data_IF_449952381834
#
_entry.id   IF_449952381834
#
_cell.length_a   1.000
_cell.length_b   1.000
_cell.length_c   1.000
_cell.angle_alpha   90.00
_cell.angle_beta   90.00
_cell.angle_gamma   90.00
#
_symmetry.space_group_name_H-M   'P 1'
#
loop_
_entity.id
_entity.type
_entity.pdbx_description
1 polymer ?
#
# COMPACT_ATOMS: atom_id res chain seq x y z
N UNK A 1 -11.59 -12.11 -30.48
CA UNK A 1 -13.12 -11.76 -30.30
C UNK A 1 -13.42 -10.08 -30.69
N UNK A 2 -13.48 -9.96 -31.57
CA UNK A 2 -14.32 -8.59 -31.84
C UNK A 2 -15.06 -8.05 -31.39
N UNK A 3 -15.46 -6.50 -30.92
CA UNK A 3 -16.41 -6.65 -30.31
C UNK A 3 -18.07 -6.37 -30.85
N UNK A 4 -17.88 -6.48 -32.15
CA UNK A 4 -19.24 -6.83 -33.05
C UNK A 4 -19.31 -8.57 -32.84
N UNK A 5 -18.66 -9.00 -32.90
CA UNK A 5 -18.48 -10.76 -32.88
C UNK A 5 -19.33 -11.09 -31.26
N UNK A 6 -18.84 -10.15 -29.97
CA UNK A 6 -18.96 -10.24 -28.91
C UNK A 6 -20.63 -9.98 -28.61
N UNK A 7 -21.11 -8.80 -29.35
CA UNK A 7 -22.56 -8.31 -29.41
C UNK A 7 -23.36 -9.42 -30.22
N UNK A 8 -22.35 -10.00 -31.50
CA UNK A 8 -23.16 -10.98 -31.90
C UNK A 8 -23.63 -12.13 -31.09
N UNK A 9 -22.44 -12.28 -30.50
CA UNK A 9 -22.71 -13.96 -29.79
C UNK A 9 -23.39 -13.61 -28.39
N UNK A 10 -23.72 -12.53 -27.80
CA UNK A 10 -24.78 -12.33 -26.77
C UNK A 10 -26.00 -12.12 -27.33
N UNK A 11 -26.15 -11.33 -28.64
CA UNK A 11 -27.52 -11.20 -29.02
C UNK A 11 -28.42 -13.16 -29.38
N UNK A 12 -27.38 -14.05 -30.00
CA UNK A 12 -27.97 -15.02 -30.91
C UNK A 12 -28.07 -15.56 -29.29
N UNK A 13 -27.38 -15.69 -28.69
CA UNK A 13 -27.54 -16.87 -27.46
C UNK A 13 -28.76 -16.30 -26.28
N UNK A 14 -29.17 -14.99 -26.81
CA UNK A 14 -30.05 -14.20 -25.59
C UNK A 14 -31.15 -15.29 -26.39
N UNK A 15 -31.39 -14.85 -27.96
CA UNK A 15 -32.70 -15.08 -28.80
C UNK A 15 -32.56 -17.21 -28.81
N UNK A 16 -31.77 -17.32 -28.84
CA UNK A 16 -31.55 -18.95 -28.51
C UNK A 16 -32.49 -19.46 -27.24
N UNK A 17 -31.95 -18.78 -26.09
CA UNK A 17 -32.73 -18.77 -24.61
C UNK A 17 -33.84 -18.49 -24.75
N UNK A 18 -34.75 -17.90 -25.11
CA UNK A 18 -36.20 -17.37 -25.73
C UNK A 18 -37.05 -18.07 -26.27
N UNK A 19 -36.35 -18.22 -27.37
CA UNK A 19 -36.87 -18.95 -28.61
C UNK A 19 -37.13 -20.84 -27.83
N UNK A 20 -36.23 -21.48 -27.09
CA UNK A 20 -36.17 -22.54 -26.44
C UNK A 20 -37.50 -23.25 -25.22
N UNK A 21 -38.21 -21.73 -24.99
CA UNK A 21 -38.92 -21.99 -23.94
C UNK A 21 -38.92 -22.93 -22.65
N UNK A 22 -37.76 -22.73 -22.65
CA UNK A 22 -37.35 -23.69 -21.64
C UNK A 22 -37.24 -22.43 -20.20
N UNK A 23 -37.36 -22.81 -19.06
CA UNK A 23 -36.82 -22.28 -17.63
C UNK A 23 -35.28 -21.60 -17.71
N UNK A 24 -34.58 -20.46 -17.62
CA UNK A 24 -33.86 -19.88 -18.26
C UNK A 24 -32.26 -20.51 -16.94
N UNK A 25 -32.92 -21.17 -15.55
CA UNK A 25 -32.05 -22.32 -15.05
C UNK A 25 -31.24 -23.51 -15.93
N UNK A 26 -32.82 -24.35 -16.29
CA UNK A 26 -32.50 -25.48 -16.96
C UNK A 26 -31.62 -25.03 -18.29
N UNK A 27 -31.60 -24.11 -19.08
CA UNK A 27 -31.11 -24.17 -19.84
C UNK A 27 -29.74 -23.69 -20.19
N UNK A 28 -29.27 -23.21 -19.02
CA UNK A 28 -27.75 -22.66 -18.51
C UNK A 28 -26.93 -23.87 -17.86
N UNK A 29 -27.60 -24.95 -17.24
CA UNK A 29 -27.31 -26.31 -16.91
C UNK A 29 -26.90 -27.46 -18.40
N UNK A 30 -28.14 -26.83 -19.04
CA UNK A 30 -28.21 -27.99 -20.24
C UNK A 30 -27.17 -27.63 -21.58
N UNK A 31 -26.73 -26.20 -21.53
CA UNK A 31 -26.14 -25.94 -22.85
C UNK A 31 -24.96 -25.00 -21.94
N UNK A 32 -24.05 -25.00 -23.37
CA UNK A 32 -22.84 -24.18 -23.04
C UNK A 32 -22.51 -22.78 -22.97
N UNK A 33 -23.24 -21.65 -22.26
CA UNK A 33 -23.44 -20.38 -22.17
C UNK A 33 -22.14 -19.40 -22.13
N UNK A 34 -21.95 -18.12 -23.22
CA UNK A 34 -20.60 -17.60 -22.67
C UNK A 34 -20.43 -16.56 -21.64
N UNK A 35 -22.14 -16.51 -21.12
CA UNK A 35 -22.02 -15.52 -20.13
C UNK A 35 -22.78 -16.14 -18.64
N UNK A 36 -22.40 -15.65 -17.20
CA UNK A 36 -23.40 -16.40 -16.20
C UNK A 36 -24.97 -15.56 -16.38
N UNK A 37 -25.73 -16.83 -15.84
CA UNK A 37 -26.67 -16.39 -15.56
C UNK A 37 -27.60 -15.12 -15.04
N UNK A 38 -26.42 -14.35 -14.21
CA UNK A 38 -26.59 -13.05 -13.94
C UNK A 38 -26.40 -11.67 -14.87
N UNK A 39 -25.45 -12.32 -15.86
CA UNK A 39 -25.15 -11.77 -17.06
C UNK A 39 -26.43 -11.33 -17.81
N UNK A 40 -26.92 -12.62 -18.05
CA UNK A 40 -27.90 -12.74 -18.92
C UNK A 40 -29.43 -11.34 -18.31
N UNK A 41 -29.57 -11.50 -17.20
CA UNK A 41 -30.69 -10.56 -16.76
C UNK A 41 -30.30 -9.16 -16.70
N UNK A 42 -29.00 -9.13 -16.80
CA UNK A 42 -28.58 -7.73 -17.25
C UNK A 42 -28.73 -7.17 -18.86
N UNK A 43 -28.12 -8.21 -19.52
CA UNK A 43 -27.64 -8.06 -20.97
C UNK A 43 -29.62 -7.52 -21.33
N UNK A 44 -30.28 -8.50 -20.73
CA UNK A 44 -31.75 -8.43 -21.32
C UNK A 44 -32.11 -6.84 -20.24
N UNK A 45 -32.15 -6.64 -20.23
CA UNK A 45 -32.26 -5.33 -18.66
C UNK A 45 -32.01 -4.09 -20.05
N UNK A 46 -30.92 -4.74 -19.95
CA UNK A 46 -30.06 -3.19 -21.03
C UNK A 46 -30.60 -3.27 -22.47
N UNK A 47 -30.60 -4.31 -23.34
CA UNK A 47 -31.49 -4.29 -24.49
C UNK A 47 -32.77 -3.63 -24.42
N UNK A 48 -34.13 -3.86 -23.44
CA UNK A 48 -34.80 -3.67 -23.53
C UNK A 48 -34.76 -1.79 -23.10
N UNK A 49 -33.71 -1.18 -22.41
CA UNK A 49 -33.52 0.07 -22.26
C UNK A 49 -32.75 0.89 -23.09
N UNK A 50 -31.75 -0.06 -23.86
CA UNK A 50 -31.07 1.38 -25.05
C UNK A 50 -30.17 0.39 -26.01
N UNK A 51 -31.66 -0.76 -26.47
CA UNK A 51 -31.37 -1.38 -27.98
C UNK A 51 -29.81 -1.82 -27.70
N UNK A 52 -29.10 -2.60 -29.20
CA UNK A 52 -28.06 -3.32 -29.38
C UNK A 52 -26.97 -1.95 -28.92
N UNK A 53 -27.02 -0.79 -29.21
CA UNK A 53 -26.08 -0.01 -28.82
C UNK A 53 -25.32 -0.30 -27.26
N UNK A 54 -26.54 -0.58 -26.16
CA UNK A 54 -25.98 -0.30 -24.86
C UNK A 54 -25.43 -1.68 -24.04
N UNK A 55 -24.89 -2.71 -25.54
CA UNK A 55 -24.37 -3.73 -25.12
C UNK A 55 -22.80 -3.35 -25.72
N UNK A 56 -22.61 -2.67 -26.12
CA UNK A 56 -21.39 -1.99 -26.57
C UNK A 56 -20.21 -1.88 -24.93
N UNK A 57 -19.22 -2.19 -25.03
CA UNK A 57 -18.32 -1.74 -23.68
C UNK A 57 -17.64 -0.52 -23.83
N UNK A 58 -18.59 0.34 -22.88
CA UNK A 58 -18.59 1.58 -23.03
C UNK A 58 -17.24 2.31 -22.20
N UNK A 59 -16.42 0.95 -21.45
CA UNK A 59 -14.65 1.15 -21.00
C UNK A 59 -13.80 1.44 -21.79
N UNK A 60 -13.81 1.41 -22.85
CA UNK A 60 -13.26 2.22 -23.69
C UNK A 60 -13.19 3.49 -23.98
N UNK A 61 -13.91 3.94 -24.19
CA UNK A 61 -14.64 5.46 -23.90
C UNK A 61 -13.73 6.29 -22.45
N UNK A 62 -12.89 5.69 -21.51
CA UNK A 62 -11.99 6.12 -20.54
C UNK A 62 -13.61 6.79 -19.56
N UNK A 63 -14.58 7.62 -20.00
CA UNK A 63 -15.68 7.99 -19.61
C UNK A 63 -16.77 7.95 -18.91
N UNK A 64 -17.14 6.19 -18.29
CA UNK A 64 -18.03 5.99 -17.49
C UNK A 64 -17.29 5.80 -16.04
N UNK A 65 -16.23 6.27 -15.60
CA UNK A 65 -16.36 6.38 -13.88
C UNK A 65 -17.30 7.21 -13.52
N UNK A 66 -17.61 7.30 -12.71
CA UNK A 66 -18.10 8.08 -11.52
C UNK A 66 -17.26 9.60 -11.26
N UNK A 67 -15.77 9.45 -11.27
CA UNK A 67 -15.10 10.51 -11.45
C UNK A 67 -14.64 11.14 -12.35
N UNK A 68 -15.56 12.41 -12.64
CA UNK A 68 -15.73 13.33 -13.68
C UNK A 68 -14.53 13.65 -13.97
N UNK A 69 -13.71 14.96 -14.45
CA UNK A 69 -13.15 15.72 -14.71
C UNK A 69 -13.27 16.80 -13.71
N UNK A 70 -14.52 17.37 -13.95
CA UNK A 70 -15.11 18.25 -13.25
C UNK A 70 -14.94 17.98 -11.37
N UNK A 71 -15.13 16.68 -11.19
CA UNK A 71 -15.09 16.17 -10.19
C UNK A 71 -14.08 15.60 -9.60
N UNK A 72 -13.09 15.62 -10.36
CA UNK A 72 -11.23 15.58 -10.28
C UNK A 72 -10.69 17.32 -9.80
N UNK A 73 -11.27 17.97 -10.32
CA UNK A 73 -10.62 19.05 -10.44
C UNK A 73 -11.12 19.77 -9.15
N UNK A 74 -12.45 19.54 -8.87
CA UNK A 74 -13.01 20.12 -7.20
C UNK A 74 -12.37 19.09 -6.04
N UNK A 75 -11.78 17.83 -6.13
CA UNK A 75 -11.16 16.93 -5.51
C UNK A 75 -9.75 17.17 -5.07
N UNK A 76 -9.05 17.80 -6.15
CA UNK A 76 -7.40 18.71 -6.36
C UNK A 76 -7.55 19.68 -5.76
N UNK A 77 -8.50 20.69 -6.10
CA UNK A 77 -8.63 21.85 -4.94
C UNK A 77 -9.44 22.03 -3.75
N UNK A 78 -9.69 20.86 -3.05
CA UNK A 78 -9.99 20.92 -1.73
C UNK A 78 -9.02 20.42 -0.74
N UNK A 79 -8.48 19.44 -2.02
CA UNK A 79 -7.22 18.46 -1.26
C UNK A 79 -5.60 19.52 -0.91
N UNK A 80 -5.85 20.60 -2.14
CA UNK A 80 -4.58 21.84 -1.93
C UNK A 80 -4.94 22.67 -0.54
N UNK A 81 -6.10 23.15 -0.71
CA UNK A 81 -6.20 23.85 0.60
C UNK A 81 -6.31 22.92 2.04
N UNK A 82 -7.10 21.99 2.07
CA UNK A 82 -6.60 21.25 3.17
C UNK A 82 -6.45 19.13 2.86
N UNK A 83 -5.12 19.30 3.12
CA UNK A 83 -4.30 18.23 2.52
C UNK A 83 -4.63 17.30 3.40
N UNK A 84 -5.01 17.79 5.21
CA UNK A 84 -5.69 16.39 5.96
C UNK A 84 -6.93 15.91 5.66
N UNK A 85 -8.29 15.89 4.85
CA UNK A 85 -8.93 15.90 5.33
C UNK A 85 -9.14 14.66 4.97
N UNK A 86 -9.80 13.41 5.33
CA UNK A 86 -10.27 12.04 5.27
C UNK A 86 -11.38 11.90 3.94
N UNK A 87 -11.24 11.01 3.19
CA UNK A 87 -11.53 10.37 2.03
C UNK A 87 -13.40 10.04 2.31
N UNK A 88 -13.80 10.08 3.61
CA UNK A 88 -15.07 10.11 3.92
C UNK A 88 -15.63 11.39 3.80
N UNK A 89 -14.73 12.34 4.54
CA UNK A 89 -15.26 13.57 4.27
C UNK A 89 -15.37 14.11 2.96
N UNK A 90 -14.81 14.00 2.24
CA UNK A 90 -14.34 14.33 0.81
C UNK A 90 -15.70 13.72 -0.31
N UNK A 91 -15.71 12.21 0.00
CA UNK A 91 -17.13 11.49 -0.23
C UNK A 91 -18.85 12.24 0.05
N UNK A 92 -18.48 12.77 0.96
CA UNK A 92 -19.54 13.63 1.28
C UNK A 92 -19.70 14.63 0.92
N UNK A 93 -18.79 15.52 0.49
CA UNK A 93 -18.33 16.84 0.14
C UNK A 93 -19.19 16.70 -1.51
N UNK A 94 -18.46 15.33 -2.11
CA UNK A 94 -19.11 15.16 -3.48
C UNK A 94 -20.16 14.74 -3.48
N UNK A 95 -20.49 14.25 -2.67
CA UNK A 95 -22.20 13.44 -2.75
C UNK A 95 -22.73 15.09 -2.82
N UNK A 96 -22.76 15.61 -1.79
CA UNK A 96 -23.51 17.28 -1.79
C UNK A 96 -23.52 18.12 -2.70
N UNK A 97 -21.86 18.21 -3.32
CA UNK A 97 -22.41 19.30 -4.54
C UNK A 97 -22.69 18.67 -6.07
N UNK A 98 -22.38 17.30 -6.01
CA UNK A 98 -22.58 16.80 -7.64
C UNK A 98 -23.58 15.61 -7.55
N UNK A 99 -23.98 15.25 -6.10
CA UNK A 99 -25.07 14.35 -6.07
C UNK A 99 -24.52 12.91 -6.94
N UNK A 100 -23.60 13.01 -6.69
CA UNK A 100 -22.52 11.43 -6.95
C UNK A 100 -21.84 10.43 -5.94
N UNK A 101 -22.06 9.31 -5.57
CA UNK A 101 -21.61 8.84 -4.24
C UNK A 101 -20.59 8.00 -5.45
N UNK A 102 -19.49 8.25 -4.60
CA UNK A 102 -18.15 7.63 -5.12
C UNK A 102 -17.30 7.00 -4.08
N UNK A 103 -16.73 5.34 -4.38
CA UNK A 103 -16.06 4.76 -3.76
C UNK A 103 -14.98 5.43 -2.80
N UNK A 104 -14.52 5.16 -1.67
CA UNK A 104 -13.85 5.52 -1.05
C UNK A 104 -12.38 5.12 -1.28
N UNK A 105 -12.19 4.05 -1.99
CA UNK A 105 -11.14 3.35 -3.21
C UNK A 105 -11.01 3.54 -4.33
N UNK A 106 -11.58 3.98 -4.97
CA UNK A 106 -11.75 5.42 -5.95
C UNK A 106 -10.85 6.38 -5.80
N UNK A 107 -11.41 7.44 -4.88
CA UNK A 107 -10.94 8.56 -3.99
C UNK A 107 -9.45 8.46 -3.92
N UNK A 108 -9.20 7.60 -2.70
CA UNK A 108 -7.61 7.08 -2.64
C UNK A 108 -7.07 6.45 -3.57
N UNK A 109 -7.44 6.13 -4.79
CA UNK A 109 -6.65 5.51 -6.10
C UNK A 109 -6.80 7.15 -6.76
N UNK A 110 -7.33 7.77 -6.59
CA UNK A 110 -7.06 9.25 -7.73
C UNK A 110 -6.29 10.29 -6.78
N UNK A 111 -6.37 9.77 -4.99
CA UNK A 111 -5.36 11.01 -5.12
C UNK A 111 -4.26 10.14 -4.56
N UNK A 112 -3.68 9.16 -4.78
CA UNK A 112 -2.47 8.48 -5.24
C UNK A 112 -1.82 8.90 -6.62
N UNK A 113 -2.54 8.76 -7.71
CA UNK A 113 -2.13 8.68 -8.87
C UNK A 113 -1.88 10.13 -8.73
N UNK A 114 -2.84 11.35 -8.16
CA UNK A 114 -2.35 12.45 -8.14
C UNK A 114 -1.22 13.37 -7.38
N UNK A 115 -0.28 12.01 -6.69
CA UNK A 115 0.30 12.66 -5.47
C UNK A 115 0.00 13.37 -4.24
N UNK A 116 -1.35 13.43 -3.93
CA UNK A 116 -2.27 14.48 -3.02
C UNK A 116 -2.75 13.41 -1.80
N UNK A 117 -1.60 12.44 -1.54
CA UNK A 117 -1.78 11.72 -0.18
C UNK A 117 -2.24 12.38 1.03
N UNK A 118 -3.17 11.68 1.52
CA UNK A 118 -3.71 12.69 2.80
C UNK A 118 -2.35 12.40 3.58
N UNK A 119 -1.98 13.82 4.22
CA UNK A 119 -1.21 13.99 5.22
C UNK A 119 -1.69 13.96 6.38
N UNK A 120 -1.52 12.33 7.33
CA UNK A 120 -2.05 12.76 8.71
C UNK A 120 -1.72 14.47 9.29
N UNK A 121 -2.44 15.16 9.76
CA UNK A 121 -2.11 16.06 10.97
C UNK A 121 -1.58 14.80 12.11
N UNK A 122 -0.61 15.17 12.18
CA UNK A 122 -0.29 14.63 14.21
C UNK A 122 -1.34 15.77 14.63
N UNK A 123 -2.22 15.01 15.31
CA UNK A 123 -3.28 15.59 16.41
C UNK A 123 -1.66 15.94 17.17
N UNK A 124 -1.17 17.20 17.43
CA UNK A 124 -0.02 17.09 18.76
C UNK A 124 -0.99 16.74 19.84
N UNK A 125 -0.86 15.51 19.83
CA UNK A 125 -1.44 14.95 21.60
C UNK A 125 -1.06 15.52 22.47
N UNK A 126 -1.68 15.93 23.45
CA UNK A 126 -1.48 17.34 24.26
C UNK A 126 -0.76 16.53 25.37
N UNK A 127 0.42 15.71 24.85
CA UNK A 127 1.40 15.45 26.02
C UNK A 127 1.54 17.09 26.73
N UNK A 128 1.24 17.22 27.88
CA UNK A 128 2.36 18.16 29.04
C UNK A 128 3.61 17.30 28.54
N UNK A 129 4.09 17.99 27.76
CA UNK A 129 5.44 17.96 27.79
C UNK A 129 5.71 18.36 29.27
N UNK A 130 5.83 17.55 30.46
CA UNK A 130 6.48 17.97 31.56
C UNK A 130 7.81 18.49 31.29
N UNK A 131 8.40 19.53 31.41
CA UNK A 131 9.45 20.14 30.94
C UNK A 131 10.46 19.94 32.67
N UNK A 132 10.91 18.12 32.09
CA UNK A 132 12.20 17.50 33.04
C UNK A 132 13.46 18.20 33.06
N UNK A 133 13.59 18.85 34.08
CA UNK A 133 15.43 19.14 33.77
C UNK A 133 16.55 18.14 33.87
N UNK A 134 15.77 17.11 33.91
CA UNK A 134 16.95 15.95 33.73
C UNK A 134 17.85 16.03 32.62
N UNK A 135 17.08 15.74 31.45
CA UNK A 135 17.69 16.32 30.26
C UNK A 135 18.52 16.86 30.06
N UNK A 136 18.85 18.73 30.73
CA UNK A 136 19.32 19.13 30.56
C UNK A 136 20.08 19.38 31.62
N UNK A 137 20.39 18.64 33.11
CA UNK A 137 21.50 18.27 33.56
C UNK A 137 22.23 17.32 33.14
N UNK A 138 21.79 15.99 32.59
CA UNK A 138 22.82 15.22 31.85
C UNK A 138 23.80 15.73 30.95
N UNK A 139 22.58 16.86 29.77
CA UNK A 139 23.57 17.40 28.53
C UNK A 139 24.58 17.88 29.19
N UNK A 140 24.55 18.97 30.10
CA UNK A 140 25.18 20.09 30.97
C UNK A 140 26.20 19.17 31.18
N UNK A 141 26.29 17.72 32.39
CA UNK A 141 27.37 17.31 32.79
C UNK A 141 28.14 16.83 31.95
N UNK A 142 27.41 16.11 30.93
CA UNK A 142 27.97 15.51 29.69
C UNK A 142 29.27 16.45 29.10
N UNK A 143 28.88 17.77 28.75
CA UNK A 143 29.45 19.00 27.74
C UNK A 143 30.42 19.25 29.35
N UNK A 144 30.08 19.69 30.64
CA UNK A 144 30.89 19.88 31.25
C UNK A 144 32.03 19.01 31.73
N UNK A 145 31.70 17.60 31.83
CA UNK A 145 33.15 16.62 31.71
C UNK A 145 33.75 16.25 30.84
N UNK A 146 33.23 16.54 29.74
CA UNK A 146 34.19 16.25 28.17
C UNK A 146 33.67 14.91 28.07
N UNK A 147 33.18 14.20 28.54
CA UNK A 147 32.84 13.21 28.39
C UNK A 147 32.22 12.50 26.96
N UNK A 148 31.99 13.31 26.32
CA UNK A 148 31.53 12.99 24.80
C UNK A 148 32.78 12.98 24.10
N UNK A 149 33.61 14.22 24.67
CA UNK A 149 35.13 14.39 23.62
C UNK A 149 35.62 13.51 23.88
N UNK A 150 35.73 13.05 25.22
CA UNK A 150 36.34 11.81 25.71
C UNK A 150 36.28 10.44 24.70
N UNK A 151 35.02 10.12 24.68
CA UNK A 151 34.35 8.38 24.23
C UNK A 151 34.85 8.97 22.46
N UNK A 152 34.69 10.09 21.80
CA UNK A 152 34.30 10.28 20.32
C UNK A 152 36.02 10.64 20.04
N UNK A 153 36.53 10.77 21.20
CA UNK A 153 38.59 10.76 20.65
C UNK A 153 39.00 9.41 20.43
N UNK A 154 38.31 8.46 21.81
CA UNK A 154 38.88 7.18 22.45
C UNK A 154 38.41 6.45 21.06
N UNK A 155 37.11 6.21 20.63
CA UNK A 155 36.39 5.81 19.76
C UNK A 155 37.34 5.98 17.98
N UNK A 156 37.73 7.47 17.59
CA UNK A 156 38.68 7.89 16.87
C UNK A 156 39.69 7.09 16.38
N UNK A 157 40.76 7.33 17.85
CA UNK A 157 41.70 6.64 17.89
C UNK A 157 41.89 5.10 17.75
N UNK A 158 40.75 4.56 18.18
CA UNK A 158 41.10 2.88 18.18
C UNK A 158 40.41 2.51 16.86
N UNK A 159 39.49 3.10 15.83
CA UNK A 159 39.23 2.80 14.83
C UNK A 159 40.20 3.42 13.96
N UNK A 160 41.27 4.03 14.64
CA UNK A 160 42.41 4.45 13.45
C UNK A 160 43.32 3.45 13.59
N UNK A 161 44.06 3.07 14.66
CA UNK A 161 44.32 1.85 15.01
C UNK A 161 44.17 0.06 14.35
N UNK A 162 42.89 -0.01 14.28
CA UNK A 162 42.36 -0.72 13.46
C UNK A 162 42.89 -0.44 12.14
N UNK A 163 42.61 0.29 11.58
CA UNK A 163 42.71 0.74 9.75
C UNK A 163 44.17 0.83 9.31
N UNK A 164 45.03 0.57 10.89
CA UNK A 164 46.79 0.64 10.72
C UNK A 164 47.01 -1.01 10.79
N UNK A 165 46.22 -1.74 11.36
CA UNK A 165 46.31 -2.88 11.52
C UNK A 165 47.03 -3.84 10.26
N UNK A 166 47.81 -4.65 10.09
CA UNK A 166 47.98 -5.69 9.76
C UNK A 166 46.99 -6.20 8.62
N UNK A 167 46.00 -6.92 9.52
CA UNK A 167 44.57 -7.56 9.49
C UNK A 167 43.71 -6.66 8.22
N UNK A 168 43.97 -5.47 8.47
CA UNK A 168 42.97 -4.14 7.93
C UNK A 168 43.00 -3.94 6.45
N UNK A 169 44.81 -4.03 6.49
CA UNK A 169 45.34 -4.17 4.93
C UNK A 169 45.25 -5.75 4.15
N UNK A 170 45.08 -6.47 5.23
CA UNK A 170 44.68 -7.83 4.86
C UNK A 170 43.72 -7.70 3.98
N UNK A 171 42.39 -6.95 4.96
CA UNK A 171 40.62 -7.14 4.18
C UNK A 171 40.77 -6.27 3.55
N UNK A 172 41.76 -5.26 2.78
CA UNK A 172 41.19 -3.92 2.30
C UNK A 172 40.40 -4.24 0.76
N UNK A 173 40.96 -5.52 0.46
CA UNK A 173 40.51 -6.14 -0.76
C UNK A 173 39.37 -6.50 -1.12
N UNK A 174 39.12 -7.16 0.42
CA UNK A 174 37.78 -7.57 0.40
C UNK A 174 36.22 -7.17 -0.25
N UNK A 175 35.80 -7.41 -1.39
CA UNK A 175 34.53 -6.74 -1.46
C UNK A 175 33.64 -6.66 -0.37
N UNK A 176 33.12 -5.52 -0.57
CA UNK A 176 31.95 -4.43 0.57
C UNK A 176 30.84 -5.78 1.05
N UNK A 177 30.46 -6.57 -0.18
CA UNK A 177 29.89 -7.49 -0.25
C UNK A 177 30.73 -8.84 -0.92
N UNK A 178 30.85 -9.42 0.01
CA UNK A 178 31.70 -10.65 -0.47
C UNK A 178 31.06 -12.13 -0.11
N UNK A 179 29.97 -12.46 -0.72
CA UNK A 179 29.17 -13.63 -0.92
C UNK A 179 29.48 -14.60 0.01
N UNK A 180 30.73 -15.07 0.02
CA UNK A 180 31.70 -16.63 1.07
C UNK A 180 31.88 -16.10 2.51
N UNK A 181 31.64 -15.10 2.73
CA UNK A 181 31.56 -14.25 3.99
C UNK A 181 29.87 -14.19 4.72
N UNK A 182 29.34 -13.95 3.88
CA UNK A 182 27.80 -14.10 4.45
C UNK A 182 27.82 -15.28 4.39
N UNK A 183 27.88 -16.24 3.24
CA UNK A 183 27.59 -17.44 3.50
C UNK A 183 27.89 -18.28 5.27
N UNK A 184 28.83 -17.43 5.46
CA UNK A 184 29.23 -18.17 7.05
C UNK A 184 28.77 -17.34 8.51
N UNK A 185 27.90 -16.74 8.22
CA UNK A 185 27.75 -15.35 9.11
C UNK A 185 26.02 -15.53 9.87
N UNK A 186 26.13 -14.78 10.58
CA UNK A 186 24.73 -14.47 11.71
C UNK A 186 23.76 -13.87 10.82
N UNK A 187 23.93 -13.36 9.48
CA UNK A 187 23.00 -12.57 8.70
C UNK A 187 22.37 -13.38 7.09
N UNK A 188 22.90 -14.83 7.25
CA UNK A 188 22.25 -15.54 6.12
C UNK A 188 20.93 -15.79 5.90
N UNK A 189 20.26 -16.04 4.96
CA UNK A 189 19.23 -16.78 4.97
C UNK A 189 18.81 -18.00 5.62
N UNK A 190 19.65 -18.64 5.66
CA UNK A 190 19.70 -20.06 6.78
C UNK A 190 19.40 -19.90 8.46
N UNK A 191 20.35 -18.63 8.73
CA UNK A 191 20.19 -18.76 10.22
C UNK A 191 19.21 -17.80 10.39
N UNK A 192 18.46 -16.78 9.70
CA UNK A 192 17.16 -16.37 9.65
C UNK A 192 15.66 -17.16 9.56
N UNK A 193 16.28 -18.58 9.26
CA UNK A 193 15.27 -19.29 9.23
C UNK A 193 15.24 -20.13 10.28
N UNK A 194 16.06 -20.12 11.25
CA UNK A 194 16.04 -21.13 12.49
C UNK A 194 15.15 -20.50 12.99
N UNK A 195 14.68 -21.46 13.55
CA UNK A 195 13.19 -21.40 15.03
C UNK A 195 14.28 -20.80 16.19
N UNK A 196 14.99 -20.60 17.33
CA UNK A 196 15.56 -19.70 17.59
C UNK A 196 15.71 -18.64 17.72
N UNK A 197 16.12 -18.21 16.30
CA UNK A 197 16.49 -16.94 15.65
C UNK A 197 14.66 -16.14 15.79
N UNK A 198 13.91 -17.26 14.73
CA UNK A 198 12.39 -16.12 14.86
C UNK A 198 11.57 -16.13 15.68
N UNK A 199 11.61 -17.09 16.77
CA UNK A 199 11.06 -16.61 17.85
C UNK A 199 11.68 -15.40 18.71
N UNK A 200 13.06 -15.36 18.80
CA UNK A 200 13.59 -14.53 19.74
C UNK A 200 13.81 -13.19 19.28
N UNK A 201 13.82 -12.77 17.60
CA UNK A 201 14.01 -11.81 16.96
C UNK A 201 12.76 -10.47 17.57
N UNK A 202 11.36 -10.98 17.81
CA UNK A 202 10.58 -9.93 18.38
C UNK A 202 10.48 -9.23 19.72
N UNK A 203 10.95 -10.37 20.96
CA UNK A 203 10.93 -10.43 22.01
C UNK A 203 11.56 -9.62 22.73
N UNK A 204 11.10 -8.80 23.79
CA UNK A 204 11.84 -6.99 24.21
C UNK A 204 12.93 -7.84 24.65
N UNK A 205 14.05 -6.78 24.78
CA UNK A 205 15.09 -7.27 25.17
C UNK A 205 15.18 -7.86 26.76
N UNK A 206 14.82 -7.59 27.65
CA UNK A 206 14.68 -8.49 28.86
C UNK A 206 14.54 -10.29 28.56
N UNK A 207 13.66 -10.24 27.62
CA UNK A 207 13.50 -11.77 27.18
C UNK A 207 15.01 -12.63 26.16
N UNK A 208 15.72 -11.90 25.93
CA UNK A 208 16.59 -12.02 25.15
C UNK A 208 18.04 -12.63 25.85
N UNK A 209 18.37 -12.05 27.26
CA UNK A 209 19.34 -12.39 27.96
C UNK A 209 18.60 -13.29 28.73
N UNK A 210 19.17 -14.26 28.68
CA UNK A 210 19.00 -15.25 29.60
C UNK A 210 19.33 -15.65 30.51
N UNK A 211 20.54 -15.18 30.65
CA UNK A 211 21.94 -14.73 32.22
C UNK A 211 22.19 -13.32 32.41
N UNK A 212 20.81 -12.66 33.11
CA UNK A 212 21.22 -11.32 33.99
C UNK A 212 21.48 -11.83 35.53
N UNK A 213 22.94 -11.89 35.69
CA UNK A 213 23.40 -11.88 36.74
C UNK A 213 23.10 -10.95 37.41
N UNK A 214 22.04 -10.88 38.54
CA UNK A 214 21.85 -10.09 39.57
C UNK A 214 22.17 -9.68 40.81
#
# INVERSE_FOLDING_TARGET
MSEEERIYEILSTIRNIEESKQPVSVYFDQNSVPFSRAQYYRYRRILKKHGKEGLRDERKNGNYTKLTERIKDYVIAIVKEKRSISSSQLQINILNQFNVQISLSSLNNFRASTSLTRLLTREEENYKRQKSGGGEILTSLSFFTHIVELYTRTITEQVNAVRQSPLFEQNKDIERDNPDIRLHGKFTREYNQLESVRENRFKSIDDKITDKDF
#
